data_IF_621956738521
#
_entry.id   IF_621956738521
#
_cell.length_a   1.000
_cell.length_b   1.000
_cell.length_c   1.000
_cell.angle_alpha   90.00
_cell.angle_beta   90.00
_cell.angle_gamma   90.00
#
_symmetry.space_group_name_H-M   'P 1'
#
loop_
_entity.id
_entity.type
_entity.pdbx_description
1 polymer ?
#
# COMPACT_ATOMS: atom_id res chain seq x y z
N UNK A 1 -5.12 14.52 14.22
CA UNK A 1 -6.39 13.75 13.83
C UNK A 1 -7.38 14.14 13.45
N UNK A 2 -8.37 15.30 13.81
CA UNK A 2 -9.76 15.36 13.17
C UNK A 2 -9.36 16.29 12.37
N UNK A 3 -8.83 17.50 12.23
CA UNK A 3 -8.06 18.53 11.52
C UNK A 3 -7.63 17.70 10.30
N UNK A 4 -6.65 16.78 10.72
CA UNK A 4 -5.96 16.44 9.40
C UNK A 4 -6.64 15.59 8.45
N UNK A 5 -7.74 14.83 9.61
CA UNK A 5 -8.40 14.22 8.04
C UNK A 5 -9.55 15.14 7.65
N UNK A 6 -9.88 16.14 8.08
CA UNK A 6 -10.59 17.30 7.03
C UNK A 6 -9.86 17.96 5.92
N UNK A 7 -8.57 18.22 6.42
CA UNK A 7 -7.26 18.66 5.33
C UNK A 7 -6.90 17.26 4.08
N UNK A 8 -8.10 16.95 4.17
CA UNK A 8 -7.28 15.48 3.15
C UNK A 8 -7.34 16.34 1.51
N UNK A 9 -8.35 17.34 1.22
CA UNK A 9 -8.80 17.63 -0.49
C UNK A 9 -7.30 18.46 -0.21
N UNK A 10 -7.27 19.30 0.45
CA UNK A 10 -6.11 20.09 0.11
C UNK A 10 -4.82 19.45 0.55
N UNK A 11 -4.27 18.53 1.58
CA UNK A 11 -3.40 17.97 1.36
C UNK A 11 -3.13 17.03 -0.03
N UNK A 12 -4.40 16.66 -0.52
CA UNK A 12 -4.33 15.81 -2.07
C UNK A 12 -3.64 16.38 -2.96
N UNK A 13 -4.21 17.88 -3.44
CA UNK A 13 -3.87 19.08 -4.31
C UNK A 13 -2.57 19.59 -3.85
N UNK A 14 -2.10 19.54 -2.41
CA UNK A 14 -0.87 20.25 -2.58
C UNK A 14 0.46 19.18 -2.98
N UNK A 15 -0.15 17.50 -2.89
CA UNK A 15 0.88 17.01 -3.30
C UNK A 15 0.94 16.75 -4.79
N UNK A 16 -0.15 16.99 -5.50
CA UNK A 16 0.05 17.16 -7.11
C UNK A 16 0.53 18.28 -7.65
N UNK A 17 0.37 19.37 -6.84
CA UNK A 17 0.90 20.84 -6.83
C UNK A 17 2.25 20.94 -7.64
N UNK A 18 2.39 21.47 -9.02
CA UNK A 18 3.88 21.25 -9.45
C UNK A 18 4.03 20.27 -10.39
N UNK A 19 3.54 18.65 -9.99
CA UNK A 19 3.77 17.50 -10.36
C UNK A 19 2.85 16.98 -11.38
N UNK A 20 1.79 18.05 -11.35
CA UNK A 20 0.18 16.75 -12.63
C UNK A 20 -0.15 18.13 -13.25
N UNK A 21 0.38 18.10 -14.43
CA UNK A 21 -0.27 19.53 -15.28
C UNK A 21 -2.22 18.50 -15.54
N UNK A 22 -2.72 19.13 -15.54
CA UNK A 22 -4.36 18.72 -16.06
C UNK A 22 -4.76 19.21 -17.54
N UNK A 23 -4.36 20.15 -17.91
CA UNK A 23 -4.13 20.89 -19.13
C UNK A 23 -3.28 20.36 -20.51
N UNK A 24 -2.28 19.84 -19.84
CA UNK A 24 -1.65 19.10 -21.31
C UNK A 24 -1.39 17.50 -20.43
N UNK A 25 -1.91 16.62 -19.49
CA UNK A 25 -2.00 15.59 -19.10
C UNK A 25 -0.27 14.75 -19.01
N UNK A 26 0.71 16.07 -18.47
CA UNK A 26 1.94 15.50 -17.84
C UNK A 26 2.29 15.48 -16.72
N UNK A 27 3.10 14.75 -16.28
CA UNK A 27 3.39 14.58 -14.83
C UNK A 27 4.94 14.67 -14.79
N UNK A 28 5.67 15.03 -13.99
CA UNK A 28 6.80 15.38 -13.81
C UNK A 28 7.32 15.79 -12.17
N UNK A 29 7.89 14.49 -11.77
CA UNK A 29 8.29 14.12 -10.74
C UNK A 29 9.77 14.59 -10.43
N UNK A 30 10.34 16.18 -10.00
CA UNK A 30 11.56 16.60 -9.96
C UNK A 30 12.50 15.44 -9.51
N UNK A 31 11.81 15.26 -8.06
CA UNK A 31 13.24 14.30 -7.44
C UNK A 31 13.44 13.13 -8.06
N UNK A 32 12.52 12.74 -9.29
CA UNK A 32 12.94 11.27 -9.98
C UNK A 32 13.63 11.67 -10.95
N UNK A 33 13.56 13.08 -11.83
CA UNK A 33 13.56 13.20 -13.15
C UNK A 33 15.19 12.64 -13.77
N UNK A 34 16.07 12.71 -12.98
CA UNK A 34 17.68 12.37 -13.15
C UNK A 34 17.66 10.83 -13.04
N UNK A 35 16.60 10.11 -12.11
CA UNK A 35 16.89 8.34 -12.08
C UNK A 35 15.49 8.17 -12.99
N UNK A 36 14.77 8.56 -13.90
CA UNK A 36 13.65 7.84 -14.57
C UNK A 36 14.57 6.75 -15.34
N UNK A 37 15.30 6.78 -16.04
CA UNK A 37 16.49 6.38 -17.12
C UNK A 37 16.62 5.04 -16.36
N UNK A 38 17.08 4.73 -14.56
CA UNK A 38 17.38 3.49 -14.42
C UNK A 38 16.24 3.05 -13.77
N UNK A 39 15.43 3.96 -13.50
CA UNK A 39 13.91 3.28 -13.12
C UNK A 39 13.07 2.63 -13.86
N UNK A 40 13.62 2.95 -15.52
CA UNK A 40 13.07 2.20 -16.33
C UNK A 40 14.25 1.46 -16.59
N UNK A 41 14.78 0.78 -16.59
CA UNK A 41 16.11 -0.03 -16.90
C UNK A 41 15.99 -1.45 -15.84
N UNK A 42 15.51 -1.19 -14.51
CA UNK A 42 15.27 -1.99 -13.41
C UNK A 42 14.76 -3.50 -13.92
N UNK A 43 14.35 -4.14 -12.95
CA UNK A 43 13.77 -5.80 -13.03
C UNK A 43 12.95 -5.79 -12.51
N UNK A 44 12.86 -5.28 -11.33
CA UNK A 44 12.28 -5.37 -10.23
C UNK A 44 12.25 -4.22 -9.32
N UNK A 45 10.65 -3.29 -8.82
CA UNK A 45 10.81 -2.97 -7.94
C UNK A 45 10.46 -3.74 -6.32
N UNK A 46 10.67 -2.88 -5.13
CA UNK A 46 10.74 -3.22 -3.99
C UNK A 46 10.03 -2.01 -3.04
N UNK A 47 9.11 -2.31 -2.78
CA UNK A 47 8.51 -1.26 -2.16
C UNK A 47 8.66 -1.02 -0.51
N UNK A 48 9.42 -0.93 0.61
CA UNK A 48 9.74 -1.07 2.12
C UNK A 48 9.38 -0.03 2.78
N UNK A 49 8.56 -0.69 3.57
CA UNK A 49 7.92 0.33 4.83
C UNK A 49 7.45 -0.11 5.90
N UNK A 50 7.05 0.42 7.16
CA UNK A 50 6.26 -0.08 8.33
C UNK A 50 4.81 1.02 8.64
N UNK A 51 3.95 -0.03 9.10
CA UNK A 51 2.56 0.21 9.51
C UNK A 51 1.75 0.91 8.48
N UNK A 52 0.99 1.86 8.56
CA UNK A 52 0.47 2.42 7.04
C UNK A 52 1.33 2.94 6.02
N UNK A 53 2.68 3.22 6.40
CA UNK A 53 4.05 3.30 5.14
C UNK A 53 2.99 2.14 4.21
N UNK A 54 3.06 1.26 5.02
CA UNK A 54 3.08 -0.06 4.42
C UNK A 54 2.45 -0.69 3.85
N UNK A 55 0.83 0.05 4.40
CA UNK A 55 -0.23 0.02 3.82
C UNK A 55 -0.53 0.50 3.05
N UNK A 56 0.06 1.46 2.62
CA UNK A 56 -0.17 2.93 1.15
C UNK A 56 0.92 2.18 -0.06
N UNK A 57 2.01 1.31 0.20
CA UNK A 57 2.59 0.61 -0.52
C UNK A 57 1.51 -0.90 -1.35
N UNK A 58 1.03 -1.02 0.01
CA UNK A 58 0.49 -2.04 -0.86
C UNK A 58 -0.79 -1.62 -1.79
N UNK A 59 -1.86 -0.25 -1.35
CA UNK A 59 -2.37 0.04 -1.99
C UNK A 59 -2.06 0.68 -3.51
N UNK A 60 -0.73 0.92 -3.70
CA UNK A 60 0.30 1.07 -5.41
C UNK A 60 0.48 0.08 -5.93
N UNK A 61 0.16 -1.31 -5.23
CA UNK A 61 0.95 -2.15 -5.38
C UNK A 61 0.68 -2.64 -7.16
N UNK A 62 -0.81 -2.65 -7.29
CA UNK A 62 -1.36 -3.34 -8.63
C UNK A 62 -1.50 -2.17 -9.42
N UNK A 63 -1.57 -0.94 -9.25
CA UNK A 63 -1.20 0.08 -10.47
C UNK A 63 0.10 0.30 -10.45
N UNK A 64 1.35 -0.29 -9.90
CA UNK A 64 2.52 -0.07 -10.39
C UNK A 64 3.13 -1.03 -10.77
N UNK A 65 2.42 -2.64 -10.42
CA UNK A 65 2.38 -4.01 -11.43
C UNK A 65 1.63 -3.50 -13.08
N UNK A 66 0.79 -2.86 -13.15
CA UNK A 66 -0.08 -2.75 -14.41
C UNK A 66 0.41 -1.74 -15.41
N UNK A 67 1.18 -0.44 -14.60
CA UNK A 67 1.81 0.69 -15.14
C UNK A 67 3.14 0.56 -15.82
N UNK A 68 4.19 -0.38 -15.04
CA UNK A 68 5.31 -0.40 -15.46
C UNK A 68 5.79 -2.11 -16.13
N UNK A 69 4.58 -3.03 -15.69
CA UNK A 69 5.03 -4.10 -16.29
C UNK A 69 5.80 -5.00 -15.67
N UNK A 70 6.40 -4.77 -14.57
CA UNK A 70 7.16 -4.99 -13.58
C UNK A 70 7.24 -5.99 -12.59
N UNK A 71 7.67 -6.67 -11.85
CA UNK A 71 7.10 -7.16 -10.45
C UNK A 71 7.45 -5.96 -9.33
N UNK A 72 6.52 -6.53 -8.76
CA UNK A 72 5.96 -5.32 -7.50
C UNK A 72 6.27 -6.13 -6.07
N UNK A 73 7.52 -6.13 -4.96
CA UNK A 73 7.00 -6.54 -4.04
C UNK A 73 6.85 -5.28 -3.02
N UNK A 74 6.10 -5.63 -1.61
CA UNK A 74 6.07 -4.64 -0.74
C UNK A 74 6.60 -5.84 0.38
N UNK A 75 7.07 -4.81 1.47
CA UNK A 75 7.76 -5.31 2.14
C UNK A 75 7.63 -4.77 3.53
N UNK A 76 7.07 -5.56 4.28
CA UNK A 76 7.75 -4.83 6.10
C UNK A 76 9.28 -4.74 5.49
N UNK A 77 9.30 -3.50 6.72
CA UNK A 77 10.96 -3.07 6.73
C UNK A 77 11.39 -4.13 7.67
N UNK A 78 11.08 -4.70 9.00
CA UNK A 78 11.44 -5.60 10.00
C UNK A 78 11.80 -6.61 9.56
N UNK A 79 10.74 -7.74 8.95
CA UNK A 79 10.90 -8.90 8.26
C UNK A 79 11.80 -8.92 7.33
N UNK A 80 11.55 -7.89 6.53
CA UNK A 80 12.55 -8.03 5.47
C UNK A 80 14.20 -7.85 5.63
N UNK A 81 15.09 -7.09 6.87
CA UNK A 81 15.69 -7.07 7.39
C UNK A 81 15.39 -8.81 8.19
N UNK A 82 14.63 -9.27 8.41
CA UNK A 82 15.04 -10.64 9.41
C UNK A 82 15.43 -12.01 8.60
N UNK A 83 14.78 -11.91 7.61
CA UNK A 83 14.79 -12.70 6.20
C UNK A 83 16.16 -12.57 5.31
N UNK A 84 16.80 -11.81 5.30
CA UNK A 84 18.28 -11.12 4.42
C UNK A 84 17.81 -11.28 3.44
N UNK A 85 16.52 -10.55 2.81
CA UNK A 85 15.82 -10.59 1.37
C UNK A 85 17.09 -10.85 0.41
N UNK A 86 17.26 -10.95 -0.51
CA UNK A 86 18.09 -10.89 -1.71
C UNK A 86 17.74 -9.56 -2.49
N UNK A 87 18.36 -8.87 -2.69
CA UNK A 87 18.61 -7.42 -3.09
C UNK A 87 19.58 -7.86 -4.42
N UNK A 88 19.39 -7.42 -5.41
CA UNK A 88 20.41 -7.09 -6.82
C UNK A 88 20.60 -5.51 -7.67
N UNK A 89 21.63 -5.74 -8.30
CA UNK A 89 21.86 -4.42 -8.75
C UNK A 89 21.21 -3.66 -9.63
N UNK A 90 20.04 -4.19 -10.21
CA UNK A 90 18.85 -3.52 -11.01
C UNK A 90 17.45 -4.30 -10.60
N UNK A 91 17.78 -4.27 -8.80
CA UNK A 91 16.67 -3.65 -8.42
C UNK A 91 16.31 -2.08 -8.00
N UNK A 92 15.40 -1.77 -7.91
CA UNK A 92 14.81 -0.44 -7.46
C UNK A 92 13.81 -0.39 -6.48
N UNK A 93 15.00 -0.09 -5.11
CA UNK A 93 14.11 0.21 -3.50
C UNK A 93 13.60 1.05 -3.03
N UNK A 94 12.28 1.27 -3.19
CA UNK A 94 11.33 2.74 -2.81
C UNK A 94 11.12 2.44 -1.07
N UNK A 95 11.82 3.37 -0.05
CA UNK A 95 11.56 3.36 1.27
C UNK A 95 10.55 4.19 1.37
N UNK A 96 9.39 4.39 2.29
CA UNK A 96 8.09 4.94 2.78
C UNK A 96 8.15 5.14 4.03
N UNK A 97 8.41 6.20 3.80
CA UNK A 97 8.48 6.57 5.82
C UNK A 97 7.88 8.39 5.73
N UNK A 98 6.80 8.52 6.26
CA UNK A 98 6.31 9.84 7.11
C UNK A 98 7.46 10.65 7.20
N UNK A 99 7.92 10.44 8.69
CA UNK A 99 9.17 10.84 9.17
C UNK A 99 10.53 10.91 9.09
N UNK A 100 10.46 9.78 7.82
CA UNK A 100 11.96 9.47 7.31
C UNK A 100 13.11 9.00 8.18
N UNK A 101 12.73 8.90 9.69
CA UNK A 101 13.30 8.29 10.99
C UNK A 101 12.84 6.82 11.34
N UNK A 102 12.23 6.20 10.73
CA UNK A 102 11.60 4.67 11.36
C UNK A 102 13.12 4.09 11.11
N UNK A 103 13.27 3.52 12.36
CA UNK A 103 14.05 2.76 12.96
C UNK A 103 14.48 1.53 11.70
N UNK A 104 13.76 0.65 11.46
CA UNK A 104 13.39 -0.01 10.46
C UNK A 104 13.65 -0.03 8.81
N UNK A 105 12.91 1.16 8.68
CA UNK A 105 13.50 1.45 7.40
C UNK A 105 14.88 2.17 7.34
N UNK A 106 14.91 2.66 7.73
CA UNK A 106 16.52 3.18 8.06
C UNK A 106 17.45 2.30 8.06
N UNK A 107 17.23 0.95 8.74
CA UNK A 107 18.18 0.01 8.76
C UNK A 107 18.26 -0.47 7.45
N UNK A 108 16.54 -0.65 6.73
CA UNK A 108 16.75 -1.42 5.42
C UNK A 108 16.99 -0.73 4.53
N UNK A 109 16.95 0.53 4.70
CA UNK A 109 17.71 1.24 3.56
C UNK A 109 19.39 1.62 3.33
N UNK A 110 19.86 1.41 4.79
CA UNK A 110 21.73 1.01 5.07
C UNK A 110 22.06 -0.72 5.03
N UNK A 111 20.70 -1.26 5.07
CA UNK A 111 21.40 -3.22 5.12
C UNK A 111 21.62 -3.15 3.34
N UNK A 112 21.29 -2.89 2.45
CA UNK A 112 21.75 -2.34 1.24
C UNK A 112 23.59 -1.94 0.89
N UNK A 113 24.14 -1.37 2.13
CA UNK A 113 25.19 -1.32 1.95
C UNK A 113 26.30 -1.69 2.92
N UNK A 114 25.72 -3.60 3.34
CA UNK A 114 26.68 -4.33 3.87
C UNK A 114 26.83 -5.49 2.95
N UNK A 115 25.68 -5.90 1.95
CA UNK A 115 25.80 -6.73 0.90
C UNK A 115 26.58 -5.92 -0.27
N UNK A 116 27.65 -6.56 -1.09
CA UNK A 116 28.27 -6.29 -2.64
C UNK A 116 27.43 -5.74 -3.82
N UNK A 117 25.50 -6.04 -3.36
CA UNK A 117 24.79 -6.19 -4.35
C UNK A 117 23.87 -4.37 -4.29
N UNK A 118 24.86 -3.56 -5.24
CA UNK A 118 24.26 -2.28 -5.37
C UNK A 118 22.67 -1.70 -5.76
N UNK A 119 21.93 -2.43 -5.50
CA UNK A 119 20.29 -2.18 -6.29
C UNK A 119 20.02 -0.91 -5.56
N UNK A 120 19.36 -0.24 -6.72
CA UNK A 120 19.73 1.26 -6.05
C UNK A 120 18.55 2.30 -5.88
N UNK A 121 19.21 3.41 -5.15
CA UNK A 121 17.96 3.91 -4.11
C UNK A 121 17.05 5.07 -4.37
N UNK A 122 15.60 5.24 -4.39
CA UNK A 122 14.84 6.10 -4.46
C UNK A 122 14.55 6.46 -3.52
N UNK A 123 14.37 7.19 -2.90
CA UNK A 123 13.36 7.96 -1.78
C UNK A 123 12.42 8.60 -2.37
N UNK A 124 11.12 7.50 -2.44
CA UNK A 124 10.17 8.55 -2.77
C UNK A 124 9.53 8.51 -1.86
N UNK A 125 9.90 10.10 -1.41
CA UNK A 125 8.68 11.24 -0.87
C UNK A 125 7.11 11.69 -1.36
N UNK A 126 7.05 11.48 -2.64
CA UNK A 126 6.17 11.86 -3.27
C UNK A 126 5.03 10.92 -3.74
N UNK A 127 3.70 11.31 -3.80
CA UNK A 127 2.33 10.36 -4.40
C UNK A 127 2.10 10.31 -5.83
N UNK A 128 2.21 9.09 -6.47
CA UNK A 128 2.13 8.47 -7.85
C UNK A 128 0.60 8.86 -8.22
N UNK A 129 -0.02 9.73 -9.28
CA UNK A 129 -1.35 9.68 -10.02
C UNK A 129 -1.75 8.34 -10.10
N UNK A 130 -2.51 7.66 -10.00
CA UNK A 130 -3.31 6.41 -9.93
C UNK A 130 -4.20 6.40 -11.25
N UNK A 131 -4.02 5.71 -12.28
CA UNK A 131 -5.26 5.21 -12.78
C UNK A 131 -5.88 4.48 -12.29
N UNK A 132 -7.45 3.97 -12.48
CA UNK A 132 -8.16 3.47 -11.47
C UNK A 132 -7.35 2.13 -11.44
N UNK A 133 -7.05 1.80 -10.38
CA UNK A 133 -6.73 0.31 -10.06
C UNK A 133 -8.13 -0.59 -10.17
N UNK A 134 -7.93 -1.64 -9.91
CA UNK A 134 -9.30 -2.44 -10.56
C UNK A 134 -9.25 -3.97 -9.14
N UNK A 135 -8.69 -3.15 -8.09
CA UNK A 135 -8.91 -4.14 -6.77
C UNK A 135 -8.60 -3.11 -5.89
N UNK A 136 -10.14 -2.36 -5.36
CA UNK A 136 -9.79 -1.89 -3.63
C UNK A 136 -10.74 -2.17 -2.72
N UNK A 137 -10.06 -2.59 -1.78
CA UNK A 137 -11.10 -3.38 -0.71
C UNK A 137 -10.47 -4.09 0.49
N UNK A 138 -9.17 -4.97 0.10
CA UNK A 138 -8.79 -5.68 1.58
C UNK A 138 -7.43 -4.65 1.83
N UNK A 139 -7.25 -3.81 1.56
CA UNK A 139 -6.07 -2.63 2.14
C UNK A 139 -6.59 -1.43 3.16
N UNK A 140 -7.91 -1.42 1.94
CA UNK A 140 -8.88 -0.04 3.02
C UNK A 140 -9.22 -0.62 4.62
N UNK A 141 -9.45 -2.15 4.39
CA UNK A 141 -9.92 -2.82 5.24
C UNK A 141 -8.81 -3.23 6.46
N UNK A 142 -7.62 -3.63 6.02
CA UNK A 142 -6.86 -3.65 7.44
C UNK A 142 -5.94 -1.97 7.37
N UNK A 143 -5.95 -1.28 6.69
CA UNK A 143 -5.66 0.27 7.13
C UNK A 143 -6.80 0.59 8.53
N UNK A 144 -7.87 0.32 8.01
CA UNK A 144 -9.31 0.91 8.92
C UNK A 144 -9.12 -0.01 10.07
N UNK A 145 -9.03 -1.26 10.54
CA UNK A 145 -8.80 -1.99 11.44
C UNK A 145 -7.71 -1.17 12.28
N UNK A 146 -6.53 -1.37 11.41
CA UNK A 146 -5.63 -0.73 12.63
C UNK A 146 -5.48 0.18 12.69
N UNK A 147 -6.45 1.23 12.34
CA UNK A 147 -6.56 3.08 12.93
C UNK A 147 -7.31 2.83 14.07
N UNK A 148 -8.60 1.76 14.23
CA UNK A 148 -9.69 1.31 14.80
C UNK A 148 -8.62 0.81 16.54
N UNK A 149 -7.99 0.01 16.08
CA UNK A 149 -6.91 -0.47 17.46
C UNK A 149 -6.54 0.77 17.95
N UNK A 150 -5.61 1.04 16.80
CA UNK A 150 -4.70 2.41 17.61
C UNK A 150 -5.59 3.03 18.62
N UNK A 151 -6.82 3.73 17.53
CA UNK A 151 -7.25 5.24 18.24
C UNK A 151 -8.57 4.84 19.51
N UNK A 152 -9.49 3.46 19.40
CA UNK A 152 -10.45 3.16 20.16
C UNK A 152 -9.80 2.20 21.17
N UNK A 153 -8.45 1.34 21.27
CA UNK A 153 -8.33 0.39 21.81
C UNK A 153 -9.19 -0.73 21.90
N UNK A 154 -10.34 -0.98 20.67
CA UNK A 154 -11.09 -1.88 20.42
C UNK A 154 -10.50 -3.17 19.19
N UNK A 155 -10.78 -4.66 19.90
CA UNK A 155 -10.18 -5.46 18.35
C UNK A 155 -10.77 -5.06 17.09
N UNK A 156 -10.34 -5.28 16.22
CA UNK A 156 -10.87 -5.10 14.83
C UNK A 156 -9.50 -5.69 13.91
N UNK A 157 -10.07 -6.29 12.45
CA UNK A 157 -9.33 -7.00 12.02
C UNK A 157 -9.63 -6.97 10.38
N UNK A 158 -8.41 -6.70 9.65
CA UNK A 158 -9.04 -6.45 8.08
C UNK A 158 -8.98 -7.75 7.82
N UNK A 159 -9.66 -8.51 7.05
CA UNK A 159 -10.04 -9.39 6.71
C UNK A 159 -10.14 -9.36 4.97
N UNK A 160 -9.15 -10.08 4.19
CA UNK A 160 -9.58 -10.46 2.62
C UNK A 160 -10.96 -11.54 2.32
N UNK A 161 -11.93 -10.60 1.37
CA UNK A 161 -13.22 -11.07 1.27
C UNK A 161 -13.19 -12.48 0.58
N UNK A 162 -12.37 -12.48 -0.38
CA UNK A 162 -11.48 -14.06 -0.99
C UNK A 162 -11.15 -15.13 0.18
N UNK A 163 -10.85 -15.00 1.36
CA UNK A 163 -10.11 -15.78 2.25
C UNK A 163 -11.28 -15.91 3.46
N UNK A 164 -12.56 -15.44 3.41
CA UNK A 164 -13.73 -15.73 4.16
C UNK A 164 -14.11 -17.32 4.49
N UNK A 165 -13.71 -18.11 3.51
CA UNK A 165 -14.94 -19.40 3.36
C UNK A 165 -13.41 -20.19 3.70
N UNK A 166 -12.34 -19.56 4.52
CA UNK A 166 -11.38 -20.31 4.77
C UNK A 166 -11.17 -20.35 6.09
N UNK A 167 -12.03 -20.36 7.10
CA UNK A 167 -11.88 -20.20 8.70
C UNK A 167 -12.78 -18.58 9.09
N UNK A 168 -12.36 -17.29 8.70
CA UNK A 168 -12.75 -16.29 9.51
C UNK A 168 -14.55 -16.36 9.45
N UNK A 169 -15.39 -16.93 8.34
CA UNK A 169 -16.77 -17.18 8.53
C UNK A 169 -16.84 -17.76 9.87
N UNK A 170 -16.37 -18.33 10.10
CA UNK A 170 -17.52 -19.15 11.86
C UNK A 170 -17.32 -18.00 12.63
N UNK A 171 -16.25 -17.33 12.52
CA UNK A 171 -16.25 -16.11 13.31
C UNK A 171 -17.74 -15.25 13.17
N UNK A 172 -18.68 -15.15 11.87
CA UNK A 172 -19.39 -14.38 11.91
C UNK A 172 -20.82 -14.79 12.24
N UNK A 173 -21.60 -13.77 13.26
CA UNK A 173 -22.15 -14.28 14.19
C UNK A 173 -23.47 -12.44 14.08
N UNK A 174 -24.77 -12.84 14.81
CA UNK A 174 -25.59 -11.83 15.20
C UNK A 174 -24.75 -10.52 16.05
N UNK A 175 -23.94 -10.74 16.39
CA UNK A 175 -22.92 -10.05 17.68
C UNK A 175 -21.93 -9.69 17.37
N UNK A 176 -21.05 -9.93 16.17
CA UNK A 176 -19.87 -9.61 15.70
C UNK A 176 -20.39 -8.40 14.61
N UNK A 177 -20.11 -7.16 15.03
CA UNK A 177 -20.01 -5.94 14.06
C UNK A 177 -19.11 -6.58 13.09
N UNK A 178 -19.63 -6.28 11.89
CA UNK A 178 -19.18 -6.67 10.64
C UNK A 178 -18.67 -5.58 9.63
N UNK A 179 -17.64 -4.92 9.10
CA UNK A 179 -17.81 -3.56 8.21
C UNK A 179 -16.88 -4.23 6.96
N UNK A 180 -17.97 -4.36 5.84
CA UNK A 180 -17.76 -4.75 4.41
C UNK A 180 -17.57 -3.42 3.35
N UNK A 181 -16.36 -3.34 2.95
CA UNK A 181 -16.19 -2.34 1.43
C UNK A 181 -16.37 -2.76 0.14
N UNK A 182 -16.90 -2.59 -0.85
CA UNK A 182 -18.39 -3.22 -1.62
C UNK A 182 -17.64 -2.22 -2.60
N UNK A 183 -16.96 -2.32 -3.54
CA UNK A 183 -16.67 -0.69 -4.99
C UNK A 183 -17.04 -1.63 -5.89
N UNK A 184 -17.14 -0.43 -6.68
CA UNK A 184 -17.78 -1.15 -8.51
C UNK A 184 -16.41 -0.75 -9.04
N UNK A 185 -15.80 -2.35 -8.77
CA UNK A 185 -14.70 -2.77 -9.34
C UNK A 185 -14.68 -4.15 -10.03
N UNK A 186 -14.00 -4.69 -11.07
CA UNK A 186 -13.78 -5.65 -11.35
C UNK A 186 -13.92 -7.19 -10.24
N UNK A 187 -14.00 -7.03 -9.18
CA UNK A 187 -14.44 -7.96 -7.91
C UNK A 187 -15.52 -7.60 -7.57
N UNK A 188 -16.03 -6.50 -7.86
CA UNK A 188 -17.77 -6.48 -7.01
C UNK A 188 -18.20 -7.52 -6.89
N UNK A 189 -18.51 -8.33 -8.23
CA UNK A 189 -19.66 -9.63 -7.97
C UNK A 189 -18.77 -11.01 -7.12
N UNK A 190 -17.58 -10.43 -6.95
CA UNK A 190 -16.85 -11.61 -5.75
C UNK A 190 -17.50 -10.83 -4.25
N UNK A 191 -17.26 -9.91 -4.23
CA UNK A 191 -17.53 -8.68 -3.11
C UNK A 191 -18.88 -9.07 -2.57
N UNK A 192 -19.67 -8.97 -3.75
CA UNK A 192 -21.27 -9.55 -3.67
C UNK A 192 -21.57 -10.96 -3.10
N UNK A 193 -20.75 -11.96 -3.26
CA UNK A 193 -20.62 -13.34 -2.73
C UNK A 193 -20.45 -13.24 -1.31
N UNK A 194 -19.34 -12.57 -1.01
CA UNK A 194 -18.75 -12.95 -0.11
C UNK A 194 -19.76 -11.83 1.21
N UNK A 195 -20.79 -10.79 0.55
CA UNK A 195 -21.67 -10.18 1.25
C UNK A 195 -23.08 -11.18 2.30
N UNK A 196 -23.02 -11.78 0.54
CA UNK A 196 -24.55 -12.99 0.67
C UNK A 196 -23.88 -14.26 1.83
N UNK A 197 -22.72 -14.11 1.98
CA UNK A 197 -22.26 -15.53 2.80
C UNK A 197 -22.22 -14.81 4.41
N UNK A 198 -21.64 -13.71 4.61
CA UNK A 198 -21.72 -12.79 6.13
C UNK A 198 -23.31 -12.89 5.95
N UNK A 199 -24.50 -12.43 5.29
CA UNK A 199 -26.04 -12.25 5.93
C UNK A 199 -26.81 -13.35 6.12
N UNK A 200 -26.16 -14.75 5.54
CA UNK A 200 -26.68 -15.75 5.71
C UNK A 200 -25.61 -16.41 7.17
N UNK A 201 -25.24 -16.34 7.68
CA UNK A 201 -24.68 -16.61 9.00
C UNK A 201 -25.14 -15.05 10.09
N UNK A 202 -26.34 -14.30 9.63
CA UNK A 202 -27.28 -13.44 10.44
C UNK A 202 -25.92 -12.56 10.44
N UNK A 203 -24.88 -12.16 10.30
CA UNK A 203 -24.13 -11.15 10.56
C UNK A 203 -24.44 -9.44 10.00
N UNK A 204 -25.28 -9.33 11.07
CA UNK A 204 -25.25 -7.56 10.68
C UNK A 204 -26.08 -6.55 12.21
#
# INVERSE_FOLDING_TARGET
>A
MQKEIFEQPESVFNTMRGRVNFETNTELLGGLKDHLKEIRRCRRLILIGCGTSYHAAVATRQVLEELTELPVMVELASDFLDRNTPVFRDDVCFFISQSGETADTLLALRYRGRHQHRGRLHLARDRLRLRRPRQRGSEIGVASAKKIKEMTYMHSEGILAGELKHGPLALVDKQMPVIMVIMKDPCFAKCQNALQQVTARQGF
#
